data_IF_299766734849
#
_entry.id   IF_299766734849
#
_cell.length_a   1.000
_cell.length_b   1.000
_cell.length_c   1.000
_cell.angle_alpha   90.00
_cell.angle_beta   90.00
_cell.angle_gamma   90.00
#
_symmetry.space_group_name_H-M   'P 1'
#
loop_
_entity.id
_entity.type
_entity.pdbx_description
1 polymer ?
#
# COMPACT_ATOMS: atom_id res chain seq x y z
N UNK A 1 -44.09 -12.02 -0.30
CA UNK A 1 -42.27 -12.45 0.01
C UNK A 1 -41.54 -11.30 -0.83
N UNK A 2 -41.03 -10.65 0.08
CA UNK A 2 -40.04 -9.35 -0.30
C UNK A 2 -38.63 -10.40 -0.38
N UNK A 3 -38.00 -10.67 -1.58
CA UNK A 3 -36.43 -10.41 -1.53
C UNK A 3 -36.00 -9.86 0.01
N UNK A 4 -34.45 -10.53 0.59
CA UNK A 4 -34.16 -9.43 1.57
C UNK A 4 -32.92 -8.58 0.60
N UNK A 5 -33.66 -7.26 1.52
CA UNK A 5 -32.30 -6.52 0.61
C UNK A 5 -30.94 -6.16 1.45
N UNK A 6 -30.15 -7.01 0.22
CA UNK A 6 -28.45 -6.90 0.26
C UNK A 6 -28.66 -5.78 1.02
N UNK A 7 -27.77 -5.39 2.18
CA UNK A 7 -27.10 -4.65 2.76
C UNK A 7 -26.83 -3.67 2.11
N UNK A 8 -27.19 -2.40 2.03
CA UNK A 8 -26.63 -1.37 1.43
C UNK A 8 -25.05 -1.39 1.34
N UNK A 9 -24.54 -2.26 0.10
CA UNK A 9 -22.72 -1.93 0.18
C UNK A 9 -22.44 -0.74 -0.16
N UNK A 10 -22.13 0.04 1.18
CA UNK A 10 -21.10 1.39 1.08
C UNK A 10 -20.43 1.62 -0.15
N UNK A 11 -20.23 1.70 -1.14
CA UNK A 11 -19.65 1.52 -2.45
C UNK A 11 -18.65 2.67 -1.79
N UNK A 12 -17.01 1.49 -2.05
CA UNK A 12 -16.47 2.92 -1.67
C UNK A 12 -15.50 3.75 -2.53
N UNK A 13 -15.45 5.07 -2.26
CA UNK A 13 -15.21 6.44 -3.61
C UNK A 13 -13.39 5.34 -4.08
N UNK A 14 -13.59 5.81 -5.21
CA UNK A 14 -11.97 5.12 -5.69
C UNK A 14 -10.78 5.97 -4.56
N UNK A 15 -9.62 6.17 -4.38
CA UNK A 15 -8.42 6.87 -4.08
C UNK A 15 -7.12 6.60 -5.11
N UNK A 16 -6.72 7.80 -5.53
CA UNK A 16 -5.39 7.70 -5.93
C UNK A 16 -4.29 8.23 -5.47
N UNK A 17 -3.48 7.33 -5.33
CA UNK A 17 -2.41 7.29 -4.98
C UNK A 17 -1.40 8.51 -5.20
N UNK A 18 -0.60 9.98 -4.88
CA UNK A 18 0.02 10.83 -5.76
C UNK A 18 1.08 10.15 -5.74
N UNK A 19 1.85 10.13 -6.92
CA UNK A 19 3.35 9.70 -7.16
C UNK A 19 3.86 11.05 -8.30
N UNK A 20 5.06 11.10 -8.06
CA UNK A 20 5.84 11.56 -9.26
C UNK A 20 5.83 10.78 -10.55
N UNK A 21 6.05 11.74 -11.90
CA UNK A 21 5.75 10.93 -13.25
C UNK A 21 6.69 10.13 -13.34
N UNK A 22 7.93 10.16 -12.61
CA UNK A 22 9.03 9.16 -12.53
C UNK A 22 9.17 8.26 -11.82
N UNK A 23 8.22 7.94 -11.05
CA UNK A 23 7.67 6.59 -10.12
C UNK A 23 6.92 5.74 -10.37
N UNK A 24 7.21 4.78 -10.82
CA UNK A 24 5.81 3.50 -10.81
C UNK A 24 5.38 2.51 -9.76
N UNK A 25 4.63 2.66 -8.79
CA UNK A 25 3.76 2.05 -7.80
C UNK A 25 3.94 0.31 -9.00
N UNK A 26 4.40 -0.53 -8.09
CA UNK A 26 3.91 -1.66 -7.85
C UNK A 26 3.55 -2.22 -7.65
N UNK A 27 4.07 -3.17 -6.22
CA UNK A 27 3.33 -4.18 -5.44
C UNK A 27 3.02 -2.98 -4.27
N UNK A 28 1.65 -3.62 -3.73
CA UNK A 28 1.26 -2.78 -2.25
C UNK A 28 0.78 -4.05 -1.26
N UNK A 29 0.97 -3.61 -0.29
CA UNK A 29 0.36 -4.85 1.13
C UNK A 29 0.00 -3.73 2.12
N UNK A 30 -1.16 -3.64 3.02
CA UNK A 30 -1.86 -3.01 4.10
C UNK A 30 -1.04 -4.04 4.89
N UNK A 31 -0.92 -2.95 6.48
CA UNK A 31 -0.15 -3.71 7.78
C UNK A 31 -1.36 -4.41 7.70
N UNK A 32 -0.51 -5.60 9.00
CA UNK A 32 -1.75 -6.42 8.80
C UNK A 32 -1.68 -6.40 10.73
N UNK A 33 -0.65 -5.73 11.98
CA UNK A 33 -0.88 -5.65 12.40
C UNK A 33 -1.90 -5.04 13.43
N UNK A 34 -3.30 -4.57 13.13
CA UNK A 34 -4.72 -4.34 12.80
C UNK A 34 -4.21 -2.48 13.68
N UNK A 35 -3.13 -2.65 14.46
CA UNK A 35 -2.82 -0.87 15.05
C UNK A 35 -2.71 -0.24 14.25
N UNK A 36 -1.54 0.33 13.33
CA UNK A 36 -1.46 1.07 12.62
C UNK A 36 -2.01 0.79 11.06
N UNK A 37 -2.26 2.16 10.36
CA UNK A 37 -3.43 2.10 9.25
C UNK A 37 -1.96 2.58 8.20
N UNK A 38 -1.65 1.49 7.59
CA UNK A 38 -0.45 1.71 6.74
C UNK A 38 -0.52 0.98 5.16
N UNK A 39 -0.43 1.51 4.61
CA UNK A 39 0.12 1.21 2.95
C UNK A 39 1.44 1.09 2.63
N UNK A 40 2.13 0.03 2.50
CA UNK A 40 2.87 -0.32 1.89
C UNK A 40 3.32 -0.93 0.24
N UNK A 41 4.07 0.21 -0.25
CA UNK A 41 3.93 0.23 -2.28
C UNK A 41 5.95 -0.17 -2.26
N UNK A 42 5.96 -0.88 -2.98
CA UNK A 42 7.30 -0.95 -4.22
C UNK A 42 6.95 0.70 -5.19
N UNK A 43 7.74 0.95 -5.24
CA UNK A 43 8.14 2.33 -5.97
C UNK A 43 9.44 1.87 -6.83
N UNK A 44 9.37 1.73 -8.16
CA UNK A 44 10.81 2.23 -9.06
C UNK A 44 10.66 3.77 -9.19
N UNK A 45 11.98 4.38 -9.65
CA UNK A 45 12.20 5.70 -9.56
C UNK A 45 13.48 5.62 -10.72
N UNK A 46 13.63 5.48 -11.75
CA UNK A 46 14.74 5.25 -12.36
C UNK A 46 15.51 3.73 -12.14
N UNK A 47 16.81 3.62 -11.71
CA UNK A 47 17.70 2.47 -11.23
C UNK A 47 17.40 2.11 -9.82
N UNK A 48 16.12 3.08 -9.24
CA UNK A 48 16.38 3.17 -7.33
C UNK A 48 14.64 2.32 -7.08
N UNK A 49 14.90 1.31 -6.06
CA UNK A 49 13.57 0.71 -5.82
C UNK A 49 13.23 1.39 -4.26
N UNK A 50 12.46 1.35 -4.18
CA UNK A 50 11.90 1.78 -2.78
C UNK A 50 10.98 1.60 -2.29
N UNK A 51 11.28 1.26 -0.87
CA UNK A 51 9.23 1.16 -0.40
C UNK A 51 8.85 2.48 -0.05
N UNK A 52 7.33 2.90 -0.31
CA UNK A 52 7.12 4.34 0.12
C UNK A 52 5.71 3.25 1.17
N UNK A 53 5.90 4.23 2.25
CA UNK A 53 4.57 4.08 3.07
C UNK A 53 3.20 5.42 3.25
N UNK A 54 2.19 4.73 3.31
CA UNK A 54 1.46 5.55 3.02
C UNK A 54 0.61 5.54 4.22
N UNK A 55 -0.25 6.71 4.76
CA UNK A 55 -1.30 6.42 5.87
C UNK A 55 -2.42 6.51 4.97
N UNK A 56 -3.36 5.30 5.20
CA UNK A 56 -4.22 5.52 4.43
C UNK A 56 -5.85 6.10 5.30
N UNK A 57 -5.48 7.19 6.15
CA UNK A 57 -6.28 7.49 6.88
C UNK A 57 -6.60 8.90 6.00
N UNK A 58 -5.40 9.37 5.55
CA UNK A 58 -5.58 10.71 5.07
C UNK A 58 -4.78 10.46 3.09
N UNK A 59 -4.45 9.49 2.94
CA UNK A 59 -3.79 8.97 1.58
C UNK A 59 -2.48 9.59 1.25
N UNK A 60 -1.71 10.05 2.32
CA UNK A 60 -0.42 11.06 2.29
C UNK A 60 0.51 9.82 2.35
N UNK A 61 1.59 9.81 1.86
CA UNK A 61 3.03 9.71 1.43
C UNK A 61 3.50 9.98 2.73
N UNK A 62 3.56 9.48 3.74
CA UNK A 62 4.57 9.76 4.97
C UNK A 62 6.11 9.25 5.17
N UNK A 63 6.49 8.69 4.30
CA UNK A 63 8.07 7.88 4.57
C UNK A 63 8.24 7.16 3.24
N UNK A 64 9.31 6.88 3.12
CA UNK A 64 10.07 5.98 1.99
C UNK A 64 11.73 5.23 2.74
N UNK A 65 11.82 3.46 2.93
CA UNK A 65 12.98 3.12 2.67
C UNK A 65 13.81 2.58 1.35
N UNK A 66 14.75 2.91 1.43
CA UNK A 66 15.48 2.55 -0.16
C UNK A 66 15.84 1.05 -0.40
N UNK A 67 15.18 0.07 -0.92
CA UNK A 67 15.85 -0.91 -1.31
C UNK A 67 17.43 -1.04 -2.28
N UNK A 68 18.48 -1.84 -1.69
CA UNK A 68 19.58 -1.31 -1.97
C UNK A 68 20.21 -2.37 -3.19
N UNK A 69 19.51 -2.74 -3.65
CA UNK A 69 20.28 -3.39 -5.50
C UNK A 69 19.01 -4.39 -6.34
N UNK A 70 17.56 -4.66 -6.33
CA UNK A 70 17.11 -5.20 -7.06
C UNK A 70 15.33 -4.80 -7.09
N UNK A 71 14.71 -5.10 -8.03
CA UNK A 71 13.21 -4.61 -8.10
C UNK A 71 13.03 -5.98 -7.60
N UNK A 72 11.91 -5.62 -6.72
CA UNK A 72 11.42 -6.94 -5.61
C UNK A 72 10.42 -7.24 -6.53
N UNK A 73 10.17 -8.36 -6.82
CA UNK A 73 9.06 -9.14 -7.82
C UNK A 73 7.88 -9.41 -6.91
N UNK A 74 8.26 -9.73 -5.26
CA UNK A 74 7.26 -10.14 -4.43
C UNK A 74 7.87 -9.36 -2.81
N UNK A 75 6.72 -8.85 -2.37
CA UNK A 75 7.27 -8.19 -0.65
C UNK A 75 5.77 -8.65 0.05
N UNK A 76 6.13 -9.28 1.51
CA UNK A 76 5.43 -9.45 2.41
C UNK A 76 5.54 -9.42 3.43
N UNK A 77 4.40 -9.24 4.52
CA UNK A 77 4.71 -8.83 5.63
C UNK A 77 4.92 -9.73 7.12
N UNK A 78 5.54 -9.94 7.71
CA UNK A 78 5.79 -10.60 8.79
C UNK A 78 4.06 -10.91 9.61
N UNK A 79 4.12 -11.78 10.47
CA UNK A 79 3.00 -11.90 11.34
C UNK A 79 2.88 -10.88 12.11
N UNK A 80 3.94 -10.37 13.04
CA UNK A 80 4.22 -9.26 14.03
C UNK A 80 4.21 -8.11 13.39
N UNK A 81 3.40 -7.97 12.27
CA UNK A 81 3.87 -6.37 11.12
C UNK A 81 5.22 -5.93 11.15
N UNK A 82 6.13 -6.00 11.35
CA UNK A 82 7.29 -5.13 12.21
C UNK A 82 8.24 -5.34 10.79
N UNK A 83 8.11 -6.74 9.50
CA UNK A 83 9.17 -6.56 9.05
C UNK A 83 8.37 -6.78 7.62
N UNK A 84 9.14 -5.98 6.52
CA UNK A 84 8.74 -6.73 5.01
C UNK A 84 9.94 -7.48 4.76
N UNK A 85 9.53 -8.50 4.07
CA UNK A 85 10.28 -9.61 3.43
C UNK A 85 10.33 -9.68 1.74
#
# INVERSE_FOLDING_TARGET
>A
MVPPEYGTHRDGVPVTLSRNADENIELCRFSKDGTKLFLFTTVQKGNKTLIAVWDISTWKKIGHKSLYNKPASIVTISLDGKYLV
#
